data_IF_120113616212
#
_entry.id   IF_120113616212
#
_cell.length_a   1.000
_cell.length_b   1.000
_cell.length_c   1.000
_cell.angle_alpha   90.00
_cell.angle_beta   90.00
_cell.angle_gamma   90.00
#
_symmetry.space_group_name_H-M   'P 1'
#
loop_
_entity.id
_entity.type
_entity.pdbx_description
1 polymer ?
#
# COMPACT_ATOMS: atom_id res chain seq x y z
N UNK A 1 -20.59 -5.54 4.10
CA UNK A 1 -20.07 -4.77 4.37
C UNK A 1 -18.18 -4.43 4.07
N UNK A 2 -18.03 -3.32 3.67
CA UNK A 2 -16.68 -3.43 2.83
C UNK A 2 -15.91 -2.81 3.73
N UNK A 3 -14.84 -3.22 3.77
CA UNK A 3 -13.78 -3.25 4.94
C UNK A 3 -12.61 -2.36 3.90
N UNK A 4 -11.96 -1.48 5.14
CA UNK A 4 -10.68 -0.53 4.45
C UNK A 4 -9.66 -1.16 4.87
N UNK A 5 -8.26 -0.84 3.90
CA UNK A 5 -7.08 -1.55 4.19
C UNK A 5 -6.38 -0.28 4.25
N UNK A 6 -5.01 0.13 5.02
CA UNK A 6 -4.18 1.13 4.60
C UNK A 6 -2.88 0.47 4.23
N UNK A 7 -2.76 1.08 2.50
CA UNK A 7 -1.08 0.60 2.28
C UNK A 7 -0.47 1.60 2.22
N UNK A 8 0.98 1.56 3.10
CA UNK A 8 2.19 2.21 2.95
C UNK A 8 3.15 1.84 2.42
N UNK A 9 3.76 3.12 1.83
CA UNK A 9 5.07 3.22 0.96
C UNK A 9 5.82 3.49 0.78
N UNK A 10 7.29 3.17 1.60
CA UNK A 10 8.37 4.15 1.90
C UNK A 10 9.37 3.60 1.58
N UNK A 11 10.49 4.77 1.03
CA UNK A 11 11.49 4.34 0.53
C UNK A 11 12.28 5.49 -0.34
N UNK A 12 13.26 4.95 -1.09
CA UNK A 12 14.03 6.04 -1.94
C UNK A 12 13.21 6.35 -2.65
N UNK A 13 12.97 7.42 -3.17
CA UNK A 13 12.44 7.96 -4.68
C UNK A 13 13.07 7.56 -5.94
N UNK A 14 12.58 7.02 -6.63
CA UNK A 14 12.92 6.65 -7.88
C UNK A 14 11.41 6.52 -9.08
N UNK A 15 11.78 6.44 -10.41
CA UNK A 15 10.71 6.05 -10.98
C UNK A 15 10.49 4.40 -11.07
N UNK A 16 8.84 4.67 -11.20
CA UNK A 16 7.96 3.72 -11.37
C UNK A 16 7.11 3.14 -9.66
N UNK A 17 7.79 3.63 -8.96
CA UNK A 17 7.18 3.41 -7.89
C UNK A 17 5.49 3.08 -8.27
N UNK A 18 5.03 4.55 -7.89
CA UNK A 18 3.55 4.37 -8.24
C UNK A 18 2.81 3.67 -9.56
N UNK A 19 3.47 3.41 -10.43
CA UNK A 19 3.26 2.37 -11.69
C UNK A 19 3.23 1.49 -11.00
N UNK A 20 3.68 0.52 -10.37
CA UNK A 20 4.00 -1.22 -9.91
C UNK A 20 3.32 -1.11 -8.99
N UNK A 21 2.99 -0.34 -7.86
CA UNK A 21 1.82 -0.52 -6.82
C UNK A 21 0.56 -0.20 -7.18
N UNK A 22 0.39 0.54 -7.73
CA UNK A 22 -1.30 0.49 -8.74
C UNK A 22 -1.58 -0.17 -9.53
N UNK A 23 -0.56 -0.90 -10.18
CA UNK A 23 -0.85 -1.94 -11.19
C UNK A 23 -1.19 -3.12 -10.39
N UNK A 24 -0.88 -3.51 -9.48
CA UNK A 24 -0.96 -4.95 -8.80
C UNK A 24 -2.23 -4.90 -7.73
N UNK A 25 -2.53 -3.25 -7.48
CA UNK A 25 -3.79 -2.82 -7.13
C UNK A 25 -5.26 -3.23 -7.85
N UNK A 26 -5.22 -2.78 -9.13
CA UNK A 26 -5.68 -3.07 -10.36
C UNK A 26 -5.57 -4.41 -11.03
N UNK A 27 -4.88 -5.24 -10.96
CA UNK A 27 -4.71 -6.15 -11.37
C UNK A 27 -5.71 -7.17 -10.08
N UNK A 28 -5.77 -6.84 -9.07
CA UNK A 28 -6.15 -7.39 -8.24
C UNK A 28 -7.93 -7.10 -7.70
N UNK A 29 -8.38 -6.17 -8.82
CA UNK A 29 -9.80 -6.01 -8.86
C UNK A 29 -10.20 -4.77 -7.53
N UNK A 30 -9.30 -4.14 -6.86
CA UNK A 30 -8.77 -3.37 -5.68
C UNK A 30 -9.03 -2.14 -5.93
N UNK A 31 -10.11 -1.17 -5.16
CA UNK A 31 -10.13 0.20 -5.67
C UNK A 31 -9.67 1.10 -4.66
N UNK A 32 -8.68 2.07 -4.99
CA UNK A 32 -8.34 2.87 -4.05
C UNK A 32 -9.05 3.82 -3.98
N UNK A 33 -9.43 4.55 -2.87
CA UNK A 33 -10.27 5.26 -2.58
C UNK A 33 -9.88 6.76 -1.90
N UNK A 34 -8.72 6.60 -1.63
CA UNK A 34 -7.68 7.58 -1.24
C UNK A 34 -6.32 7.93 -1.08
N UNK A 35 -5.45 8.26 -1.34
CA UNK A 35 -4.63 8.37 -1.67
C UNK A 35 -3.17 9.62 -1.32
N UNK A 36 -2.38 9.74 -0.66
CA UNK A 36 -1.41 11.12 -0.21
C UNK A 36 0.10 10.18 -0.13
N UNK A 37 0.57 11.37 -0.92
CA UNK A 37 2.15 10.72 -1.00
C UNK A 37 3.18 12.10 -0.51
N UNK A 38 4.13 12.20 -0.47
CA UNK A 38 5.44 13.12 -0.04
C UNK A 38 6.54 12.69 -0.30
N UNK A 39 7.32 13.40 -0.84
CA UNK A 39 8.50 13.26 -1.13
C UNK A 39 9.27 14.66 -0.50
N UNK A 40 10.45 13.55 0.58
CA UNK A 40 10.78 14.58 1.66
C UNK A 40 12.84 14.07 1.50
N UNK A 41 12.91 15.16 0.80
CA UNK A 41 14.49 15.30 0.27
C UNK A 41 14.67 13.83 -0.53
N UNK A 42 15.28 12.74 -0.42
CA UNK A 42 15.63 11.54 -1.16
C UNK A 42 14.36 10.93 -0.76
N UNK A 43 13.49 10.48 0.07
CA UNK A 43 12.42 9.82 0.51
C UNK A 43 10.96 10.11 -0.07
N UNK A 44 10.76 8.69 -0.56
CA UNK A 44 8.83 8.67 -1.13
C UNK A 44 8.45 7.86 -0.41
N UNK A 45 7.16 8.32 0.20
CA UNK A 45 6.00 7.98 1.05
C UNK A 45 4.90 8.11 0.50
N UNK A 46 4.15 7.06 0.53
CA UNK A 46 2.84 7.21 0.02
C UNK A 46 1.96 6.26 0.86
N UNK A 47 0.70 6.82 1.06
CA UNK A 47 0.11 6.04 2.44
C UNK A 47 -1.57 6.01 1.27
N UNK A 48 -2.22 4.43 1.17
CA UNK A 48 -3.47 4.72 0.13
C UNK A 48 -4.38 3.98 1.14
N UNK A 49 -5.73 4.41 0.99
CA UNK A 49 -6.86 3.77 1.74
C UNK A 49 -7.55 2.87 0.43
N UNK A 50 -7.51 1.90 0.66
CA UNK A 50 -8.03 0.83 -0.36
C UNK A 50 -9.15 -0.20 0.33
N UNK A 51 -9.99 -0.34 -0.88
CA UNK A 51 -11.61 -1.46 -0.27
C UNK A 51 -11.02 -2.75 -0.58
N UNK A 52 -11.54 -3.11 0.58
CA UNK A 52 -11.65 -4.80 0.46
C UNK A 52 -12.57 -5.28 0.92
N UNK A 53 -13.02 -6.01 0.06
CA UNK A 53 -14.19 -7.14 0.26
C UNK A 53 -13.84 -8.27 0.37
N UNK A 54 -13.11 -8.80 0.77
CA UNK A 54 -12.71 -10.09 1.11
C UNK A 54 -11.26 -10.13 2.33
N UNK A 55 -11.36 -10.70 3.29
CA UNK A 55 -10.06 -10.48 3.79
C UNK A 55 -9.00 -11.67 2.95
N UNK A 56 -9.08 -12.43 3.07
CA UNK A 56 -7.83 -13.00 2.02
C UNK A 56 -7.12 -11.78 0.59
N UNK A 57 -7.38 -11.16 0.48
CA UNK A 57 -7.35 -10.55 -0.39
C UNK A 57 -5.41 -9.38 0.26
N UNK A 58 -5.98 -9.76 1.27
CA UNK A 58 -4.49 -8.80 2.22
C UNK A 58 -3.37 -9.88 2.36
N UNK A 59 -3.73 -11.17 2.23
CA UNK A 59 -2.38 -12.04 2.26
C UNK A 59 -1.92 -11.88 0.87
N UNK A 60 -3.07 -11.84 -0.21
CA UNK A 60 -2.52 -11.94 -1.97
C UNK A 60 -1.55 -11.34 -1.79
N UNK A 61 -2.06 -9.67 -1.71
CA UNK A 61 -1.46 -8.58 -2.23
C UNK A 61 -0.38 -8.49 -1.20
N UNK A 62 0.17 -8.89 -0.34
CA UNK A 62 1.30 -9.01 0.12
C UNK A 62 2.16 -9.78 -0.55
N UNK A 63 2.15 -11.22 -0.64
CA UNK A 63 2.83 -11.57 -1.78
C UNK A 63 2.96 -10.60 -3.10
N UNK A 64 1.70 -10.43 -3.45
CA UNK A 64 2.26 -9.33 -4.80
C UNK A 64 3.14 -8.53 -4.70
N UNK A 65 3.29 -7.83 -3.67
CA UNK A 65 3.94 -6.34 -2.90
C UNK A 65 5.56 -7.28 -2.93
N UNK A 66 5.43 -8.25 -2.35
CA UNK A 66 6.86 -8.98 -2.10
C UNK A 66 7.88 -8.66 -3.54
N UNK A 67 7.92 -8.75 -4.29
CA UNK A 67 9.07 -9.16 -5.52
C UNK A 67 9.43 -7.35 -5.76
N UNK A 68 8.47 -6.24 -5.40
CA UNK A 68 8.22 -4.93 -6.03
C UNK A 68 9.23 -4.38 -4.81
N UNK A 69 9.03 -4.81 -3.56
CA UNK A 69 9.84 -4.60 -2.00
C UNK A 69 11.31 -4.89 -2.76
N UNK A 70 11.41 -5.95 -2.89
CA UNK A 70 12.83 -6.46 -3.74
C UNK A 70 13.40 -5.75 -4.85
N UNK A 71 12.97 -5.06 -5.21
CA UNK A 71 13.06 -4.77 -6.91
C UNK A 71 13.97 -3.84 -7.13
N UNK A 72 12.81 -2.58 -6.15
CA UNK A 72 13.11 -1.36 -5.86
C UNK A 72 13.17 -0.70 -4.51
N UNK A 73 13.98 -1.52 -3.31
CA UNK A 73 14.17 -1.34 -2.10
C UNK A 73 13.33 -0.72 -1.58
N UNK A 74 11.59 -0.89 -1.34
CA UNK A 74 11.12 -0.68 -0.76
C UNK A 74 10.47 -1.30 0.60
N UNK A 75 9.49 -0.35 1.54
CA UNK A 75 9.09 -1.43 2.42
C UNK A 75 7.52 -0.73 2.34
N UNK A 76 6.87 -2.35 2.02
CA UNK A 76 5.46 -1.88 1.80
C UNK A 76 4.59 -2.59 2.60
N UNK A 77 3.79 -1.96 3.20
CA UNK A 77 3.16 -2.65 4.87
C UNK A 77 1.68 -2.54 4.14
N UNK A 78 0.64 -3.95 4.25
CA UNK A 78 -0.82 -3.16 4.32
C UNK A 78 -1.15 -4.05 5.33
N UNK A 79 -2.27 -3.48 6.11
CA UNK A 79 -3.05 -3.73 7.39
C UNK A 79 -4.64 -3.35 6.98
N UNK A 80 -5.74 -3.41 7.63
CA UNK A 80 -6.83 -3.52 7.86
C UNK A 80 -6.82 -1.89 8.27
N UNK A 81 -7.82 -1.18 7.99
CA UNK A 81 -7.79 0.54 8.61
C UNK A 81 -7.97 0.21 10.24
N UNK A 82 -8.72 -0.67 10.73
CA UNK A 82 -9.40 -0.82 12.44
C UNK A 82 -7.71 -0.99 12.77
N UNK A 83 -6.77 -1.84 12.42
CA UNK A 83 -5.96 -2.12 12.66
C UNK A 83 -4.43 -0.95 12.97
N UNK A 84 -4.59 -0.17 11.68
CA UNK A 84 -3.72 0.73 11.33
C UNK A 84 -4.21 2.01 12.35
N UNK A 85 -5.05 2.21 12.62
CA UNK A 85 -5.78 3.00 13.51
C UNK A 85 -5.66 2.63 15.00
N UNK A 86 -5.56 1.50 15.68
CA UNK A 86 -5.25 1.06 16.80
C UNK A 86 -3.85 1.55 16.85
N UNK A 87 -2.93 1.04 15.70
CA UNK A 87 -1.56 1.25 16.22
C UNK A 87 -0.92 2.58 16.29
N UNK A 88 -1.64 3.63 15.83
CA UNK A 88 -0.95 4.81 14.82
C UNK A 88 -2.08 5.88 16.28
N UNK A 89 -3.02 5.47 16.94
CA UNK A 89 -3.87 6.45 18.04
C UNK A 89 -3.34 7.30 18.78
N UNK A 90 -3.26 8.48 18.98
CA UNK A 90 -2.53 9.27 20.07
C UNK A 90 -3.58 9.25 21.30
#
# INVERSE_FOLDING_TARGET
>A
MQKRAVVSVVGKDQVGIIAKVTTILADNKVNISDISQTILQDFFTMIMIIDINDPNKLSELKQKFEPVEKDLGLKINIQLEDVFQAIHRV
#
